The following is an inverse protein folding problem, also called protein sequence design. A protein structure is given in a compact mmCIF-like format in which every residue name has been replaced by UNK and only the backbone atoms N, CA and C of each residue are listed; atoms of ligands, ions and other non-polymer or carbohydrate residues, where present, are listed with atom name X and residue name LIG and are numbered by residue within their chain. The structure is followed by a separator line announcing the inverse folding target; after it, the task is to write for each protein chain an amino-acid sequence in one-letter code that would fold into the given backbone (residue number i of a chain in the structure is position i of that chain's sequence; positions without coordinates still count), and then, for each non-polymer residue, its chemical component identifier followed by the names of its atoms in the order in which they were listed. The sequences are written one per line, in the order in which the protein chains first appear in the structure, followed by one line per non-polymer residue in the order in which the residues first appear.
data_IF_036517335124
#
_entry.id   IF_036517335124
#
_cell.length_a   1.000
_cell.length_b   1.000
_cell.length_c   1.000
_cell.angle_alpha   90.00
_cell.angle_beta   90.00
_cell.angle_gamma   90.00
#
_symmetry.space_group_name_H-M   'P 1'
#
loop_
_entity.id
_entity.type
_entity.pdbx_description
1 polymer ?
#
# COMPACT_ATOMS: atom_id res chain seq x y z
N UNK A 1 -8.09 13.29 3.26
CA UNK A 1 -8.29 12.13 4.00
C UNK A 1 -9.27 11.12 3.32
N UNK A 2 -9.02 9.90 3.21
CA UNK A 2 -10.03 9.13 3.14
C UNK A 2 -10.57 8.28 4.24
N UNK A 3 -11.38 7.81 4.34
CA UNK A 3 -11.63 6.65 5.89
C UNK A 3 -12.19 5.66 5.11
N UNK A 4 -11.01 4.62 5.67
CA UNK A 4 -11.35 3.36 5.27
C UNK A 4 -11.91 2.44 6.21
N UNK A 5 -13.45 1.92 6.41
CA UNK A 5 -14.14 0.85 7.15
C UNK A 5 -13.28 -0.15 6.84
N UNK A 6 -12.70 -0.80 8.06
CA UNK A 6 -12.44 -2.29 7.70
C UNK A 6 -12.73 -2.90 9.12
N UNK A 7 -13.19 -4.39 8.74
CA UNK A 7 -13.61 -5.36 10.16
C UNK A 7 -12.30 -6.34 10.44
N UNK A 8 -11.88 -5.92 11.15
CA UNK A 8 -10.99 -6.42 12.09
C UNK A 8 -11.09 -7.96 12.34
N UNK A 9 -9.91 -8.85 12.95
CA UNK A 9 -10.28 -10.17 14.35
C UNK A 9 -9.29 -9.86 15.26
N UNK A 10 -10.40 -10.11 16.45
CA UNK A 10 -9.31 -9.50 17.41
C UNK A 10 -8.52 -11.16 18.07
N UNK A 11 -7.45 -11.06 18.48
CA UNK A 11 -6.38 -12.12 19.21
C UNK A 11 -6.39 -11.51 20.98
N UNK A 12 -6.17 -13.04 21.39
CA UNK A 12 -6.37 -12.64 22.44
C UNK A 12 -4.50 -11.97 23.10
N UNK A 13 -3.70 -11.59 22.37
CA UNK A 13 -2.47 -11.08 22.95
C UNK A 13 -2.51 -9.72 22.26
N UNK A 14 -3.86 -9.55 22.11
CA UNK A 14 -3.92 -7.94 21.83
C UNK A 14 -3.48 -7.48 20.43
N UNK A 15 -3.06 -8.47 19.42
CA UNK A 15 -3.53 -8.20 17.79
C UNK A 15 -4.88 -8.04 17.39
N UNK A 16 -5.05 -6.99 16.61
CA UNK A 16 -5.87 -7.37 15.68
C UNK A 16 -5.32 -7.14 14.59
N UNK A 17 -5.91 -8.38 13.40
CA UNK A 17 -5.79 -8.41 12.06
C UNK A 17 -6.16 -7.88 11.22
N UNK A 18 -6.35 -6.81 10.91
CA UNK A 18 -6.79 -6.24 9.28
C UNK A 18 -6.52 -6.64 7.57
N UNK A 19 -7.42 -7.43 7.33
CA UNK A 19 -7.52 -7.68 5.68
C UNK A 19 -7.31 -7.10 5.06
N UNK A 20 -6.11 -6.70 4.12
CA UNK A 20 -4.78 -7.75 4.00
C UNK A 20 -4.17 -7.34 4.60
N UNK A 21 -3.59 -8.16 5.69
CA UNK A 21 -2.13 -8.53 5.67
C UNK A 21 -1.53 -7.10 7.08
N UNK A 22 -2.35 -6.47 7.52
CA UNK A 22 -2.36 -5.24 8.14
C UNK A 22 -2.62 -5.88 9.53
N UNK A 23 -1.34 -5.81 10.60
CA UNK A 23 -1.83 -6.39 12.19
C UNK A 23 -1.28 -5.02 12.85
N UNK A 24 -2.30 -4.59 13.44
CA UNK A 24 -1.83 -3.66 14.72
C UNK A 24 -2.04 -4.04 15.82
N UNK A 25 -1.10 -3.68 16.94
CA UNK A 25 -0.67 -4.21 18.23
C UNK A 25 -2.18 -3.07 19.12
N UNK A 26 -2.69 -3.80 20.18
CA UNK A 26 -3.64 -2.48 20.74
C UNK A 26 -2.72 -1.90 21.32
N UNK A 27 -1.81 -1.83 21.57
CA UNK A 27 -1.02 -0.94 22.74
C UNK A 27 -0.22 0.29 22.03
N UNK A 28 -0.10 0.05 20.87
CA UNK A 28 -0.04 1.26 19.49
C UNK A 28 -1.65 1.96 19.76
N UNK A 29 -2.66 1.38 19.73
CA UNK A 29 -4.33 2.24 19.54
C UNK A 29 -4.53 2.56 20.84
N UNK A 30 -4.05 2.10 22.14
CA UNK A 30 -4.40 2.89 23.31
C UNK A 30 -3.60 2.94 24.70
N UNK A 31 -3.14 3.59 25.15
CA UNK A 31 -2.76 3.22 26.54
C UNK A 31 -3.31 2.61 27.95
N UNK A 32 -4.82 2.14 27.17
CA UNK A 32 -5.74 1.17 28.08
C UNK A 32 -5.25 -0.25 28.05
N UNK A 33 -5.29 -0.90 29.55
CA UNK A 33 -5.63 -2.32 29.29
C UNK A 33 -6.29 -2.85 27.99
N UNK A 34 -5.71 -3.96 27.84
CA UNK A 34 -6.37 -4.63 26.86
C UNK A 34 -8.03 -5.52 26.69
N UNK A 35 -8.71 -5.13 26.26
CA UNK A 35 -9.82 -5.35 26.54
C UNK A 35 -10.52 -6.53 26.71
N UNK A 36 -10.93 -7.29 27.46
CA UNK A 36 -11.31 -9.08 27.71
C UNK A 36 -12.61 -9.02 26.64
N UNK A 37 -12.38 -9.34 25.75
CA UNK A 37 -13.35 -10.18 24.27
C UNK A 37 -12.38 -11.34 24.38
N UNK A 38 -13.96 -12.34 23.57
CA UNK A 38 -13.56 -13.44 23.00
C UNK A 38 -12.62 -13.43 21.64
N UNK A 39 -11.56 -14.38 21.88
CA UNK A 39 -10.83 -14.43 20.12
C UNK A 39 -11.73 -14.68 19.33
N UNK A 40 -11.57 -14.10 17.86
CA UNK A 40 -12.39 -13.98 16.61
C UNK A 40 -13.59 -13.00 16.77
N UNK A 41 -13.40 -11.91 18.14
CA UNK A 41 -14.66 -10.91 17.91
C UNK A 41 -14.27 -10.20 17.19
N UNK A 42 -15.69 -9.99 16.17
CA UNK A 42 -15.18 -8.79 14.84
C UNK A 42 -15.20 -7.29 15.79
N UNK A 43 -14.30 -6.62 15.21
CA UNK A 43 -14.02 -5.19 15.16
C UNK A 43 -14.12 -4.17 14.39
N UNK A 44 -15.30 -3.45 14.33
CA UNK A 44 -15.15 -2.21 13.05
C UNK A 44 -14.57 -1.21 13.33
N UNK A 45 -13.47 -1.15 12.85
CA UNK A 45 -12.33 -0.17 12.54
C UNK A 45 -11.99 0.80 11.50
N UNK A 46 -12.19 1.99 12.00
CA UNK A 46 -12.23 3.25 10.82
C UNK A 46 -10.71 3.78 11.03
N UNK A 47 -9.69 3.70 9.98
CA UNK A 47 -8.65 3.57 9.58
C UNK A 47 -8.46 4.58 8.53
N UNK A 48 -7.75 5.92 9.18
CA UNK A 48 -7.80 7.04 7.99
C UNK A 48 -5.97 6.79 7.65
N UNK A 49 -6.22 6.66 5.98
CA UNK A 49 -5.07 6.75 5.28
C UNK A 49 -4.53 7.90 4.49
N UNK A 50 -3.50 7.77 5.13
CA UNK A 50 -2.49 8.99 4.38
C UNK A 50 -1.70 8.67 3.32
N UNK A 51 -2.32 8.67 2.17
CA UNK A 51 -1.57 8.24 1.22
C UNK A 51 -0.26 8.37 0.61
N UNK A 52 0.31 10.18 1.56
CA UNK A 52 1.67 10.20 1.35
C UNK A 52 2.70 9.26 2.14
N UNK A 53 2.12 8.65 2.91
CA UNK A 53 2.74 7.44 4.23
C UNK A 53 3.03 6.27 3.37
N UNK A 54 2.21 5.77 2.42
CA UNK A 54 2.35 4.88 1.87
C UNK A 54 3.41 3.97 1.15
N UNK A 55 3.28 5.41 0.24
CA UNK A 55 4.73 5.18 -0.69
C UNK A 55 6.08 5.97 0.02
N UNK A 56 5.88 5.39 0.94
CA UNK A 56 7.47 6.55 2.03
C UNK A 56 8.50 5.14 2.32
N UNK A 57 8.07 3.52 1.61
CA UNK A 57 8.85 2.65 1.68
C UNK A 57 8.60 2.10 3.37
N UNK A 58 8.49 2.14 3.75
CA UNK A 58 7.57 2.08 5.56
C UNK A 58 6.98 0.06 5.25
N UNK A 59 7.31 -0.30 5.88
CA UNK A 59 7.05 -2.17 5.44
C UNK A 59 7.17 -2.73 4.00
N UNK A 60 8.06 -1.66 3.73
CA UNK A 60 8.38 -2.40 1.78
C UNK A 60 8.01 -2.00 1.14
N UNK A 61 6.64 -0.70 1.22
CA UNK A 61 5.43 -0.32 0.48
C UNK A 61 6.64 0.89 -0.45
N UNK A 62 6.48 0.40 -1.83
CA UNK A 62 7.00 1.97 -2.69
C UNK A 62 6.45 2.21 -3.80
N UNK A 63 4.99 1.15 -4.21
CA UNK A 63 4.20 1.91 -4.42
C UNK A 63 2.64 1.80 -4.42
N UNK A 64 1.89 2.69 -4.83
CA UNK A 64 0.17 2.29 -5.06
C UNK A 64 -0.82 3.16 -6.00
N UNK A 65 -0.91 2.08 -6.42
CA UNK A 65 -2.20 2.64 -7.76
C UNK A 65 -3.56 1.63 -7.59
N UNK A 66 -4.66 2.87 -8.10
CA UNK A 66 -5.83 1.89 -8.49
C UNK A 66 -5.59 1.54 -10.48
N UNK A 67 -4.52 1.52 -10.65
CA UNK A 67 -4.79 1.02 -12.05
C UNK A 67 -3.46 -0.71 -12.45
N UNK A 68 -4.35 -1.68 -12.43
CA UNK A 68 -3.63 -2.85 -12.76
C UNK A 68 -2.90 -2.65 -13.76
N UNK A 69 -2.80 -2.05 -14.88
CA UNK A 69 -1.91 -2.33 -15.76
C UNK A 69 -0.36 -1.66 -15.20
N UNK A 70 -0.87 -0.42 -14.67
CA UNK A 70 0.63 0.44 -13.94
C UNK A 70 1.22 -0.60 -12.64
N UNK A 71 0.63 -1.20 -12.10
CA UNK A 71 1.12 -2.37 -10.99
C UNK A 71 1.75 -3.21 -12.10
N UNK A 72 1.06 -3.88 -12.39
CA UNK A 72 1.93 -5.08 -13.60
C UNK A 72 3.08 -4.53 -14.19
N UNK A 73 3.32 -3.29 -14.94
CA UNK A 73 4.37 -2.71 -15.63
C UNK A 73 5.45 -2.45 -14.41
N UNK A 74 5.34 -2.15 -13.57
CA UNK A 74 5.97 -1.73 -12.67
C UNK A 74 6.93 -3.19 -11.52
N UNK A 75 5.61 -3.98 -11.30
CA UNK A 75 6.47 -5.56 -10.93
C UNK A 75 7.65 -5.98 -12.14
N UNK A 76 6.82 -5.79 -13.23
CA UNK A 76 7.71 -6.73 -14.55
C UNK A 76 8.91 -5.48 -14.71
N UNK A 77 9.16 -4.45 -14.67
CA UNK A 77 9.91 -3.24 -14.96
C UNK A 77 11.19 -3.96 -13.47
N UNK A 78 10.65 -4.03 -12.07
CA UNK A 78 11.31 -4.54 -10.94
C UNK A 78 12.14 -5.81 -11.33
N UNK A 79 11.12 -6.72 -11.54
CA UNK A 79 11.89 -7.98 -11.74
C UNK A 79 13.00 -8.28 -12.80
N UNK A 80 12.53 -6.98 -13.68
CA UNK A 80 13.76 -7.05 -15.17
C UNK A 80 15.63 -6.45 -14.44
N UNK A 81 14.83 -5.76 -13.24
CA UNK A 81 16.09 -5.31 -12.60
C UNK A 81 16.90 -6.09 -11.18
N UNK A 82 16.37 -7.51 -11.37
CA UNK A 82 16.50 -8.35 -10.54
C UNK A 82 16.20 -8.10 -8.81
N UNK A 83 15.21 -7.34 -8.80
CA UNK A 83 14.06 -6.92 -7.75
C UNK A 83 13.19 -7.29 -7.98
N UNK A 84 13.05 -8.65 -6.26
CA UNK A 84 11.97 -9.10 -6.24
C UNK A 84 11.02 -8.39 -5.27
N UNK A 85 9.96 -8.28 -6.04
CA UNK A 85 8.50 -7.56 -5.82
C UNK A 85 7.13 -8.70 -5.47
N UNK A 86 6.21 -7.90 -4.59
CA UNK A 86 4.58 -8.58 -4.82
C UNK A 86 3.90 -7.75 -5.41
N UNK A 87 2.33 -7.72 -5.80
CA UNK A 87 1.64 -7.03 -5.60
C UNK A 87 0.37 -6.83 -4.76
N UNK A 88 0.46 -6.42 -3.58
CA UNK A 88 -0.97 -6.84 -2.45
C UNK A 88 -2.07 -6.04 -2.83
N UNK A 89 -3.26 -6.16 -2.81
CA UNK A 89 -4.48 -5.66 -3.01
C UNK A 89 -4.96 -5.34 -1.73
N UNK A 90 -5.30 -3.88 -1.22
CA UNK A 90 -6.28 -3.33 -0.71
C UNK A 90 -7.49 -3.43 -0.92
N UNK A 91 -8.75 -3.86 -0.52
CA UNK A 91 -9.95 -3.23 -1.11
C UNK A 91 -10.64 -2.10 -0.58
N UNK A 92 -11.00 -1.13 -1.03
CA UNK A 92 -11.76 0.42 -0.05
C UNK A 92 -13.36 -0.14 -0.41
N UNK A 93 -14.10 1.07 0.11
CA UNK A 93 -15.42 0.90 -0.14
C UNK A 93 -16.13 1.09 -1.88
N UNK A 94 -15.27 1.52 -2.59
CA UNK A 94 -15.91 1.60 -4.00
C UNK A 94 -14.53 1.53 -5.42
N UNK A 95 -13.31 0.92 -4.63
CA UNK A 95 -12.37 0.57 -5.77
C UNK A 95 -11.32 -0.43 -4.63
N UNK A 96 -10.48 -0.76 -5.83
CA UNK A 96 -9.15 -1.75 -4.99
C UNK A 96 -7.95 -1.18 -5.10
N UNK A 97 -7.18 -0.83 -4.44
CA UNK A 97 -5.68 -0.66 -4.82
C UNK A 97 -5.19 -1.50 -4.04
N UNK A 98 -4.00 -1.29 -5.37
CA UNK A 98 -2.87 -2.15 -5.80
C UNK A 98 -1.64 -1.57 -5.02
N UNK A 99 -0.72 -2.30 -4.42
CA UNK A 99 0.18 -2.45 -3.57
C UNK A 99 1.92 -3.26 -4.09
N UNK A 100 2.74 -2.15 -4.36
CA UNK A 100 3.74 -2.93 -5.16
C UNK A 100 4.69 -3.13 -3.81
N UNK A 101 5.21 -3.87 -3.16
CA UNK A 101 5.85 -4.29 -1.95
C UNK A 101 7.21 -4.88 -1.70
N UNK A 102 8.33 -4.59 -1.80
CA UNK A 102 9.47 -4.92 -1.32
C UNK A 102 10.00 -5.75 -0.44
N UNK A 103 10.17 -6.97 -0.68
CA UNK A 103 10.74 -7.62 0.14
C UNK A 103 12.38 -7.77 1.32
N UNK A 104 13.17 -7.29 0.31
CA UNK A 104 14.32 -6.94 0.59
C UNK A 104 14.66 -5.60 1.39
N UNK A 105 14.70 -5.16 2.46
CA UNK A 105 14.88 -3.40 3.13
C UNK A 105 15.88 -2.58 1.96
N UNK A 106 17.44 -3.64 1.30
CA UNK A 106 18.30 -2.85 1.17
C UNK A 106 17.93 -2.27 -0.70
N UNK A 107 16.67 -2.60 -1.23
CA UNK A 107 16.00 -2.94 -2.34
C UNK A 107 15.26 -1.77 -2.30
N UNK A 108 14.43 -1.50 -1.49
CA UNK A 108 13.32 -0.10 -0.89
C UNK A 108 13.74 0.95 -1.45
N UNK A 109 15.17 1.69 -1.04
CA UNK A 109 15.37 2.95 -1.87
C UNK A 109 15.77 3.05 -2.97
N UNK A 110 16.67 1.77 -3.95
CA UNK A 110 17.10 1.54 -5.49
C UNK A 110 15.21 1.42 -6.21
N UNK A 111 14.15 0.75 -5.47
CA UNK A 111 13.16 0.67 -6.24
C UNK A 111 12.40 1.71 -6.50
N UNK A 112 12.38 2.39 -5.20
CA UNK A 112 11.31 4.20 -4.88
C UNK A 112 12.28 5.15 -6.19
N UNK A 113 13.42 5.12 -6.51
CA UNK A 113 14.54 5.54 -7.45
C UNK A 113 14.22 5.46 -8.39
N UNK A 114 14.06 4.12 -8.82
CA UNK A 114 13.54 3.89 -10.15
C UNK A 114 12.37 4.03 -10.65
N UNK A 115 11.48 3.68 -9.66
CA UNK A 115 10.17 4.23 -10.36
C UNK A 115 9.94 5.31 -10.37
N UNK A 116 10.02 6.41 -9.60
CA UNK A 116 9.49 7.83 -9.62
C UNK A 116 10.93 8.92 -9.52
N UNK A 117 11.78 8.59 -8.87
CA UNK A 117 12.85 10.03 -8.78
C UNK A 117 14.14 9.72 -9.54
N UNK A 118 14.72 8.73 -10.46
CA UNK A 118 16.23 8.67 -11.27
C UNK A 118 14.99 8.93 -12.57
N UNK A 119 16.36 9.88 -13.44
CA UNK A 119 15.75 10.22 -14.92
C UNK A 119 16.01 9.05 -15.86
N UNK A 120 16.41 8.14 -15.57
CA UNK A 120 16.50 6.49 -16.63
C UNK A 120 15.61 5.96 -15.99
N UNK A 121 14.59 6.05 -15.06
CA UNK A 121 13.82 5.57 -14.21
C UNK A 121 12.34 5.05 -15.27
N UNK A 122 11.68 4.84 -14.52
CA UNK A 122 10.13 5.14 -15.25
C UNK A 122 9.27 6.45 -14.81
N UNK A 123 9.97 7.23 -13.83
CA UNK A 123 9.31 8.52 -13.86
C UNK A 123 8.09 8.73 -14.27
N UNK A 124 7.05 7.84 -13.35
CA UNK A 124 5.85 7.46 -12.91
C UNK A 124 5.51 8.69 -11.38
N UNK A 125 3.99 9.15 -11.88
CA UNK A 125 3.34 10.02 -10.66
C UNK A 125 2.12 9.39 -10.10
N UNK A 126 2.19 9.44 -8.78
CA UNK A 126 1.14 8.53 -8.10
C UNK A 126 -0.11 9.11 -8.38
N UNK A 127 -1.25 8.26 -8.50
CA UNK A 127 -2.74 8.37 -8.78
C UNK A 127 -3.21 9.88 -8.08
N UNK A 128 -3.13 9.67 -6.64
CA UNK A 128 -3.59 10.74 -6.15
C UNK A 128 -2.59 12.30 -6.64
N UNK A 129 -1.42 12.52 -7.53
CA UNK A 129 -1.16 13.95 -8.04
C UNK A 129 -1.91 14.30 -8.99
N UNK A 130 -3.15 13.55 -9.19
CA UNK A 130 -3.80 13.84 -10.25
C UNK A 130 -5.29 13.63 -9.97
N UNK A 131 -6.63 14.94 -10.49
CA UNK A 131 -7.64 15.31 -10.07
C UNK A 131 -8.60 13.05 -9.57
N UNK A 132 -9.39 13.47 -8.71
CA UNK A 132 -10.16 12.17 -8.69
C UNK A 132 -10.88 11.71 -10.25
N UNK A 133 -10.72 10.46 -10.82
CA UNK A 133 -11.66 10.29 -12.14
C UNK A 133 -10.42 10.63 -13.71
N UNK A 134 -9.53 11.20 -13.13
CA UNK A 134 -8.46 11.44 -14.43
C UNK A 134 -7.43 9.88 -14.65
N UNK A 135 -6.72 9.83 -15.76
CA UNK A 135 -6.14 8.79 -16.15
C UNK A 135 -4.56 9.73 -15.39
N UNK A 136 -3.74 8.61 -14.94
CA UNK A 136 -3.01 8.89 -14.63
C UNK A 136 -1.85 9.35 -16.10
N UNK A 137 -1.65 10.60 -16.03
CA UNK A 137 -1.10 11.19 -17.35
C UNK A 137 0.41 10.71 -17.77
N UNK A 138 0.84 10.43 -16.28
CA UNK A 138 2.49 10.21 -16.53
C UNK A 138 2.81 8.87 -17.27
N UNK A 139 1.80 7.55 -16.54
CA UNK A 139 1.90 6.60 -17.21
C UNK A 139 1.13 6.22 -18.72
N UNK A 140 0.59 7.32 -19.13
CA UNK A 140 -0.22 7.35 -20.55
C UNK A 140 0.69 7.61 -20.82
N UNK A 141 1.42 8.99 -20.30
CA UNK A 141 2.96 9.18 -21.62
C UNK A 141 4.00 7.96 -21.80
N UNK A 142 3.90 7.54 -20.68
CA UNK A 142 5.05 6.12 -20.83
C UNK A 142 4.78 5.46 -21.67
N UNK A 143 2.98 5.17 -21.49
CA UNK A 143 2.45 3.81 -22.55
C UNK A 143 3.06 4.49 -24.29
N UNK A 144 3.13 5.91 -24.37
CA UNK A 144 2.90 6.28 -25.49
C UNK A 144 4.26 7.12 -26.17
N UNK A 145 5.26 6.85 -25.38
CA UNK A 145 6.59 7.63 -26.07
C UNK A 145 6.77 9.21 -25.82
#
# INVERSE_FOLDING_TARGET
MKLINKIGIFNPDGEIILHPGISVSWKSLSNKNIPDLPPGTPLDIDVTLDEKVLISGNHGIVWATYDQRQAEVIFNALLAQNITSAIGKVELEDRVLLLIKIHKTFDIADSMDFIWRKENGLRLKTDWSYPDGEPNKSFEKWLNG
#
